data_IF_377714602585
#
_entry.id   IF_377714602585
#
_cell.length_a   1.000
_cell.length_b   1.000
_cell.length_c   1.000
_cell.angle_alpha   90.00
_cell.angle_beta   90.00
_cell.angle_gamma   90.00
#
_symmetry.space_group_name_H-M   'P 1'
#
loop_
_entity.id
_entity.type
_entity.pdbx_description
1 polymer ?
#
# COMPACT_ATOMS: atom_id res chain seq x y z
N UNK A 1 3.67 8.29 -2.10
CA UNK A 1 3.91 9.87 -3.00
C UNK A 1 3.43 10.58 -2.24
N UNK A 2 3.77 11.68 -2.03
CA UNK A 2 3.34 12.89 -1.00
C UNK A 2 3.74 14.25 -2.03
N UNK A 3 3.03 15.17 -1.68
CA UNK A 3 3.56 16.84 -1.73
C UNK A 3 4.16 17.67 -0.36
N UNK A 4 4.66 18.46 -0.21
CA UNK A 4 5.41 19.72 0.62
C UNK A 4 4.17 20.30 0.56
N UNK A 5 3.27 20.91 1.79
CA UNK A 5 2.61 21.89 1.69
C UNK A 5 3.23 22.93 2.83
N UNK A 6 3.10 23.83 2.21
CA UNK A 6 3.49 25.44 3.27
C UNK A 6 2.01 25.67 4.13
N UNK A 7 1.91 25.40 5.39
CA UNK A 7 1.20 25.46 6.36
C UNK A 7 1.10 26.86 6.65
N UNK A 8 1.87 27.76 6.72
CA UNK A 8 2.30 29.22 7.62
C UNK A 8 3.56 29.05 8.33
N UNK A 9 4.06 28.14 8.75
CA UNK A 9 5.49 27.77 10.02
C UNK A 9 6.02 27.32 9.30
N UNK A 10 5.67 25.89 8.61
CA UNK A 10 6.66 24.62 7.99
C UNK A 10 5.97 24.02 7.15
N UNK A 11 6.97 23.36 6.54
CA UNK A 11 6.43 22.12 5.14
C UNK A 11 5.87 21.15 5.61
N UNK A 12 4.52 20.54 5.63
CA UNK A 12 4.15 19.59 5.95
C UNK A 12 3.97 18.61 4.69
N UNK A 13 3.85 17.66 5.22
CA UNK A 13 4.01 16.12 3.79
C UNK A 13 2.35 15.92 3.59
N UNK A 14 1.63 15.72 2.82
CA UNK A 14 0.32 15.35 2.74
C UNK A 14 0.65 14.22 1.66
N UNK A 15 0.12 13.20 1.70
CA UNK A 15 0.37 11.67 1.31
C UNK A 15 -0.57 12.04 0.20
N UNK A 16 -0.10 11.66 -0.95
CA UNK A 16 -1.01 11.57 -2.40
C UNK A 16 -1.68 10.12 -2.73
N UNK A 17 -0.96 9.06 -1.98
CA UNK A 17 -1.21 7.68 -2.04
C UNK A 17 -1.16 6.65 -0.54
N UNK A 18 -2.36 5.81 -0.71
CA UNK A 18 -2.01 4.75 0.46
C UNK A 18 -1.43 3.50 -0.69
N UNK A 19 -0.59 2.68 0.14
CA UNK A 19 -0.68 1.53 -0.49
C UNK A 19 -1.47 0.35 -0.24
N UNK A 20 -1.36 -0.20 -1.45
CA UNK A 20 -2.26 -1.48 -1.76
C UNK A 20 -1.74 -2.72 -0.79
N UNK A 21 -2.10 -2.70 -0.16
CA UNK A 21 -1.71 -3.85 0.77
C UNK A 21 -3.23 -5.16 1.12
N UNK A 22 -2.60 -6.47 0.92
CA UNK A 22 -3.60 -7.61 1.40
C UNK A 22 -4.44 -7.18 2.96
N UNK A 23 -4.16 -6.66 3.60
CA UNK A 23 -4.87 -6.01 4.95
C UNK A 23 -5.63 -4.94 4.97
N UNK A 24 -5.64 -4.00 4.26
CA UNK A 24 -6.32 -2.33 3.84
C UNK A 24 -7.38 -3.07 3.69
N UNK A 25 -8.36 -2.26 4.35
CA UNK A 25 -10.30 -2.79 4.51
C UNK A 25 -10.82 -2.83 3.13
N UNK A 26 -10.93 -2.16 2.01
CA UNK A 26 -11.42 -2.31 1.06
C UNK A 26 -10.33 -3.04 -0.43
N UNK A 27 -9.26 -3.39 -0.08
CA UNK A 27 -8.46 -4.41 -0.79
C UNK A 27 -9.07 -5.28 -0.61
N UNK A 28 -8.99 -5.76 0.91
CA UNK A 28 -8.89 -7.58 1.96
C UNK A 28 -10.59 -7.37 1.20
N UNK A 29 -11.71 -6.91 1.28
CA UNK A 29 -12.82 -6.81 0.94
C UNK A 29 -12.98 -7.39 -0.48
N UNK A 30 -12.25 -6.59 -1.31
CA UNK A 30 -12.30 -7.17 -2.87
C UNK A 30 -11.63 -8.32 -2.71
N UNK A 31 -10.84 -9.26 -2.34
CA UNK A 31 -9.93 -10.21 -2.04
C UNK A 31 -10.93 -11.59 -2.15
N UNK A 32 -11.50 -10.88 -0.58
CA UNK A 32 -12.39 -12.15 -0.06
C UNK A 32 -13.62 -12.21 -1.22
N UNK A 33 -14.00 -11.06 -2.00
CA UNK A 33 -15.50 -11.78 -3.40
C UNK A 33 -14.85 -12.73 -4.05
N UNK A 34 -13.57 -12.24 -4.39
CA UNK A 34 -12.91 -12.70 -5.64
C UNK A 34 -11.94 -14.57 -4.66
N UNK A 35 -12.25 -14.76 -3.55
CA UNK A 35 -12.08 -16.32 -2.91
C UNK A 35 -10.50 -16.16 -2.49
N UNK A 36 -9.66 -15.06 -2.85
CA UNK A 36 -8.32 -15.23 -2.52
C UNK A 36 -7.83 -15.27 -1.44
N UNK A 37 -6.54 -16.26 -1.16
CA UNK A 37 -6.23 -16.81 -0.18
C UNK A 37 -5.26 -15.70 0.35
N UNK A 38 -5.50 -14.96 1.50
CA UNK A 38 -4.78 -14.04 2.99
C UNK A 38 -4.15 -14.63 3.61
N UNK A 39 -3.28 -14.74 4.10
CA UNK A 39 -3.02 -14.95 5.52
C UNK A 39 -1.20 -14.99 5.49
N UNK A 40 -1.08 -14.74 7.18
CA UNK A 40 0.34 -14.46 7.48
C UNK A 40 1.63 -15.50 7.07
N UNK A 41 1.01 -16.96 7.10
CA UNK A 41 1.93 -18.07 6.96
C UNK A 41 1.31 -18.87 5.46
N UNK A 42 2.35 -19.59 5.26
CA UNK A 42 2.17 -19.96 4.14
C UNK A 42 1.47 -21.98 4.13
N UNK A 43 0.40 -21.25 4.66
CA UNK A 43 -0.41 -22.54 4.89
C UNK A 43 -1.41 -22.49 3.65
N UNK A 44 -1.80 -23.10 2.84
CA UNK A 44 -2.76 -24.12 1.88
C UNK A 44 -4.43 -23.52 2.52
N UNK A 45 -4.20 -24.12 3.83
CA UNK A 45 -5.83 -24.53 4.43
C UNK A 45 -5.92 -22.87 5.40
N UNK A 46 -4.65 -22.25 5.73
CA UNK A 46 -5.21 -20.97 6.79
C UNK A 46 -5.66 -19.87 5.38
N UNK A 47 -6.62 -19.51 5.91
CA UNK A 47 -7.89 -18.14 5.76
C UNK A 47 -7.75 -17.23 6.89
N UNK A 48 -6.71 -16.33 6.88
CA UNK A 48 -6.76 -15.42 7.82
C UNK A 48 -7.52 -13.78 7.53
N UNK A 49 -8.79 -13.70 6.91
CA UNK A 49 -9.29 -12.33 6.78
C UNK A 49 -9.45 -11.76 8.28
N UNK A 50 -8.47 -12.21 9.31
CA UNK A 50 -9.04 -10.59 10.44
C UNK A 50 -8.33 -9.54 10.70
N UNK A 51 -8.74 -8.41 11.36
CA UNK A 51 -8.49 -7.82 11.20
C UNK A 51 -6.83 -7.54 12.72
N UNK A 52 -7.04 -8.31 13.55
CA UNK A 52 -6.17 -8.74 14.77
C UNK A 52 -4.67 -8.57 14.01
N UNK A 53 -4.02 -7.87 13.81
CA UNK A 53 -2.59 -7.92 14.04
C UNK A 53 -2.14 -8.90 14.65
N UNK A 54 -2.44 -9.39 16.30
CA UNK A 54 -2.26 -10.61 16.75
C UNK A 54 -1.95 -11.78 16.23
N UNK A 55 -2.90 -11.68 14.84
CA UNK A 55 -3.54 -13.09 13.82
C UNK A 55 -2.39 -13.46 13.47
N UNK A 56 -1.56 -12.61 12.58
CA UNK A 56 -0.70 -12.56 11.79
C UNK A 56 1.03 -12.57 11.98
N UNK A 57 1.19 -12.40 13.47
CA UNK A 57 2.35 -12.36 13.94
C UNK A 57 3.44 -11.39 13.45
N UNK A 58 4.79 -11.19 13.31
CA UNK A 58 5.20 -10.30 12.99
C UNK A 58 5.26 -9.94 11.57
N UNK A 59 5.05 -10.70 10.59
CA UNK A 59 4.76 -10.12 9.31
C UNK A 59 3.37 -10.00 9.21
N UNK A 60 3.14 -8.50 8.33
CA UNK A 60 1.76 -8.96 7.66
C UNK A 60 1.03 -9.78 7.04
N UNK A 61 0.11 -9.91 6.55
CA UNK A 61 -0.36 -10.87 5.63
C UNK A 61 0.17 -10.55 3.97
N UNK A 62 0.03 -11.82 3.51
CA UNK A 62 -0.04 -11.84 2.21
C UNK A 62 -0.64 -12.42 1.43
N UNK A 63 -0.92 -11.73 -0.01
CA UNK A 63 -2.08 -12.62 -0.77
C UNK A 63 -1.27 -13.32 -1.54
N UNK A 64 -1.84 -14.81 -2.08
CA UNK A 64 -1.20 -16.07 -1.87
C UNK A 64 -1.49 -16.47 -3.43
N UNK A 65 -0.55 -16.60 -4.24
CA UNK A 65 -0.72 -17.13 -5.55
C UNK A 65 -0.09 -18.10 -5.63
N UNK A 66 -0.83 -19.49 -6.11
CA UNK A 66 0.16 -20.60 -5.43
C UNK A 66 0.90 -20.47 -4.42
N UNK A 67 2.09 -20.42 -4.39
CA UNK A 67 3.11 -20.92 -3.74
C UNK A 67 3.90 -19.51 -3.39
N UNK A 68 3.67 -18.52 -4.07
CA UNK A 68 3.89 -17.40 -3.87
C UNK A 68 3.37 -15.99 -3.23
N UNK A 69 3.51 -15.92 -2.17
CA UNK A 69 3.77 -14.57 -1.58
C UNK A 69 3.51 -13.24 -1.68
N UNK A 70 2.28 -12.53 -2.01
CA UNK A 70 2.83 -10.98 -2.21
C UNK A 70 2.20 -10.15 -1.14
N UNK A 71 2.80 -8.77 -1.16
CA UNK A 71 2.57 -8.06 -0.27
C UNK A 71 1.97 -7.03 -0.47
N UNK A 72 1.34 -7.19 -2.10
CA UNK A 72 0.41 -6.30 -2.43
C UNK A 72 -0.56 -6.91 -3.01
N UNK A 73 -2.25 -6.04 -3.20
CA UNK A 73 -3.39 -6.19 -3.91
C UNK A 73 -3.36 -5.95 -5.31
N UNK A 74 -2.40 -5.05 -5.87
CA UNK A 74 -2.41 -4.42 -7.40
C UNK A 74 -1.25 -4.32 -7.36
N UNK A 75 -1.19 -4.82 -9.36
CA UNK A 75 0.29 -4.93 -9.88
C UNK A 75 0.07 -4.87 -11.24
N UNK A 76 1.30 -4.54 -12.26
CA UNK A 76 1.15 -4.81 -13.28
C UNK A 76 1.63 -5.94 -14.03
N UNK A 77 1.38 -6.45 -14.97
CA UNK A 77 2.50 -7.42 -15.81
C UNK A 77 2.70 -8.98 -15.04
N UNK A 78 1.79 -9.10 -13.73
CA UNK A 78 1.42 -10.67 -12.93
C UNK A 78 0.38 -11.09 -13.39
N UNK A 79 0.25 -11.76 -14.74
CA UNK A 79 -0.98 -12.30 -15.50
C UNK A 79 -1.48 -13.51 -15.02
N UNK A 80 -0.11 -14.07 -14.43
CA UNK A 80 -0.38 -15.44 -13.30
C UNK A 80 -1.53 -15.16 -12.25
N UNK A 81 -1.32 -13.90 -12.08
CA UNK A 81 -2.11 -13.75 -10.56
C UNK A 81 -3.28 -12.97 -10.67
N UNK A 82 -3.42 -11.84 -11.87
CA UNK A 82 -4.37 -11.55 -12.66
C UNK A 82 -6.00 -13.04 -12.64
N UNK A 83 -5.73 -14.12 -12.64
CA UNK A 83 -6.86 -14.94 -12.79
C UNK A 83 -7.04 -15.69 -11.29
N UNK A 84 -6.49 -14.77 -10.06
CA UNK A 84 -6.31 -15.54 -8.78
C UNK A 84 -7.04 -14.33 -7.83
N UNK A 85 -7.45 -12.91 -8.46
CA UNK A 85 -7.60 -12.00 -7.65
C UNK A 85 -6.86 -10.06 -7.74
N UNK A 86 -5.64 -9.88 -8.22
CA UNK A 86 -4.84 -8.83 -8.69
C UNK A 86 -5.55 -8.48 -9.87
N UNK A 87 -5.59 -6.72 -9.38
CA UNK A 87 -5.80 -6.01 -10.42
C UNK A 87 -4.86 -5.26 -11.17
N UNK A 88 -4.88 -4.55 -12.25
CA UNK A 88 -4.09 -3.34 -12.41
C UNK A 88 -4.76 -1.88 -12.23
N UNK A 89 -6.19 -1.95 -11.96
CA UNK A 89 -6.86 -0.86 -11.31
C UNK A 89 -5.90 0.28 -10.62
N UNK A 90 -5.78 1.78 -10.98
CA UNK A 90 -4.89 2.66 -10.22
C UNK A 90 -6.02 3.08 -9.39
N UNK A 91 -6.00 2.86 -8.19
CA UNK A 91 -6.28 4.90 -7.93
C UNK A 91 -6.85 6.22 -8.25
N UNK A 92 -6.83 6.94 -8.34
CA UNK A 92 -6.68 8.39 -8.48
C UNK A 92 -7.13 9.13 -7.96
N UNK A 93 -6.36 9.80 -7.59
CA UNK A 93 -6.06 11.62 -6.51
C UNK A 93 -6.05 12.56 -7.81
N UNK A 94 -6.60 13.54 -7.93
CA UNK A 94 -6.30 14.57 -8.40
C UNK A 94 -6.07 15.96 -7.52
N UNK A 95 -5.21 16.70 -7.64
CA UNK A 95 -4.86 17.85 -6.68
C UNK A 95 -4.90 19.03 -7.50
N UNK A 96 -5.48 20.25 -7.20
CA UNK A 96 -4.90 21.51 -8.01
C UNK A 96 -3.87 21.85 -7.21
N UNK A 97 -2.76 22.58 -7.75
CA UNK A 97 -1.67 22.81 -7.40
C UNK A 97 -2.09 24.43 -7.13
N UNK A 98 -1.09 24.91 -6.00
CA UNK A 98 -1.65 26.30 -5.72
C UNK A 98 0.09 26.39 -5.16
N UNK A 99 0.54 28.19 -4.57
CA UNK A 99 1.67 28.60 -4.37
C UNK A 99 2.41 27.85 -3.33
N UNK A 100 1.31 27.37 -2.47
CA UNK A 100 1.45 26.72 -0.82
C UNK A 100 2.17 25.59 -1.14
N UNK A 101 2.20 24.55 -2.51
CA UNK A 101 2.79 23.11 -2.42
C UNK A 101 4.50 23.56 -3.07
N UNK A 102 5.57 23.23 -2.28
CA UNK A 102 6.83 23.45 -2.46
C UNK A 102 7.58 22.46 -3.23
N UNK A 103 6.91 21.03 -2.94
CA UNK A 103 7.89 20.01 -3.67
C UNK A 103 6.59 18.81 -3.82
N UNK A 104 6.59 17.81 -4.70
CA UNK A 104 6.70 16.87 -4.74
C UNK A 104 7.43 15.16 -4.82
N UNK A 105 7.10 14.36 -4.03
CA UNK A 105 8.43 13.40 -4.38
C UNK A 105 7.60 11.90 -4.26
N UNK A 106 8.45 11.13 -5.68
CA UNK A 106 7.48 9.68 -5.64
C UNK A 106 8.82 9.19 -5.52
N UNK A 107 8.73 7.85 -4.76
CA UNK A 107 10.18 7.30 -4.26
C UNK A 107 8.58 5.53 -3.98
N UNK A 108 10.29 4.65 -4.00
CA UNK A 108 9.61 3.02 -4.03
C UNK A 108 9.59 2.86 -2.31
N UNK A 109 8.69 1.51 -1.73
CA UNK A 109 9.04 1.36 -0.76
C UNK A 109 10.22 0.82 0.03
N UNK A 110 11.51 0.93 -0.90
CA UNK A 110 12.69 0.83 -0.17
C UNK A 110 13.14 2.68 0.27
N UNK A 111 12.80 3.57 0.23
CA UNK A 111 12.67 5.07 0.91
C UNK A 111 11.68 4.44 2.15
N UNK A 112 10.05 4.53 1.64
CA UNK A 112 8.97 4.47 2.52
C UNK A 112 9.05 3.55 3.98
N UNK A 113 9.49 2.33 3.58
CA UNK A 113 9.63 1.28 4.44
C UNK A 113 10.81 1.61 5.74
N UNK A 114 11.40 2.69 5.46
CA UNK A 114 12.53 3.28 6.32
C UNK A 114 12.24 4.72 7.46
N UNK A 115 11.82 5.45 6.18
CA UNK A 115 11.17 6.92 6.34
C UNK A 115 9.78 7.26 6.13
N UNK A 116 8.92 8.25 7.14
CA UNK A 116 7.85 8.84 6.87
C UNK A 116 8.17 9.85 6.08
N UNK A 117 7.10 10.30 5.36
CA UNK A 117 6.87 11.21 4.48
C UNK A 117 7.51 12.71 4.81
N UNK A 118 6.67 12.92 6.21
CA UNK A 118 7.70 13.97 6.96
C UNK A 118 9.29 14.46 6.75
N UNK A 119 9.65 12.70 7.74
CA UNK A 119 11.34 12.74 7.29
C UNK A 119 11.31 13.23 6.53
N UNK A 120 11.06 12.99 5.01
CA UNK A 120 11.60 12.72 4.06
C UNK A 120 11.57 14.42 3.73
N UNK A 121 10.42 15.36 3.88
CA UNK A 121 10.46 16.46 4.12
C UNK A 121 11.30 17.12 4.05
N UNK A 122 11.60 16.72 5.76
CA UNK A 122 12.66 17.04 6.83
C UNK A 122 14.05 17.35 6.47
N UNK A 123 14.59 16.36 5.49
CA UNK A 123 15.51 16.21 4.79
C UNK A 123 15.67 17.11 3.89
N UNK A 124 14.99 17.39 3.18
CA UNK A 124 14.86 17.89 1.67
C UNK A 124 14.69 19.74 1.46
N UNK A 125 14.15 20.08 3.01
CA UNK A 125 14.49 21.40 3.10
C UNK A 125 15.24 22.50 3.10
#
# INVERSE_FOLDING_TARGET
>A
MFLGVWDGDRVVAEDLSSDHKPHREDEREKLRQYGARVSGEDDPDARSWSDDEETYGSDPPRLWVRDIGLAFSRSFGDSDAESVSLIAVPEQKVVKLTANHSLSVVASDGVFDFLSSQAVVDMVQ
#
